data_IF_226725167492
#
_entry.id   IF_226725167492
#
_cell.length_a   1.000
_cell.length_b   1.000
_cell.length_c   1.000
_cell.angle_alpha   90.00
_cell.angle_beta   90.00
_cell.angle_gamma   90.00
#
_symmetry.space_group_name_H-M   'P 1'
#
loop_
_entity.id
_entity.type
_entity.pdbx_description
1 polymer ?
#
# COMPACT_ATOMS: atom_id res chain seq x y z
N UNK A 1 8.09 -0.28 -4.43
CA UNK A 1 9.08 1.16 -3.40
C UNK A 1 9.04 0.68 -2.53
N UNK A 2 9.19 -0.17 -1.43
CA UNK A 2 10.17 -0.03 -0.50
C UNK A 2 11.84 -0.81 -0.39
N UNK A 3 11.84 -1.77 -1.39
CA UNK A 3 13.10 -2.19 -2.44
C UNK A 3 13.69 -0.99 -2.97
N UNK A 4 13.02 0.23 -3.10
CA UNK A 4 14.05 1.22 -3.94
C UNK A 4 14.23 2.49 -2.75
N UNK A 5 13.60 2.52 -1.87
CA UNK A 5 13.49 3.92 -0.64
C UNK A 5 13.58 3.31 0.27
N UNK A 6 14.19 1.84 0.65
CA UNK A 6 13.96 1.71 2.31
C UNK A 6 12.40 1.56 3.01
N UNK A 7 12.88 0.32 4.09
CA UNK A 7 11.34 -0.03 5.29
C UNK A 7 11.25 1.13 5.51
N UNK A 8 11.96 1.97 6.46
CA UNK A 8 11.39 3.28 6.98
C UNK A 8 11.19 4.92 6.33
N UNK A 9 11.06 4.46 4.74
CA UNK A 9 10.67 5.31 4.36
C UNK A 9 9.28 6.58 4.61
N UNK A 10 9.75 7.30 5.31
CA UNK A 10 8.58 8.67 5.99
C UNK A 10 8.08 9.32 4.94
N UNK A 11 6.99 9.74 4.53
CA UNK A 11 6.24 10.93 3.84
C UNK A 11 4.61 11.54 4.12
N UNK A 12 4.68 12.45 3.99
CA UNK A 12 3.32 12.84 3.83
C UNK A 12 2.25 12.92 2.48
N UNK A 13 1.35 11.74 2.27
CA UNK A 13 0.90 11.41 1.04
C UNK A 13 -0.55 12.81 0.85
N UNK A 14 -0.22 13.61 0.05
CA UNK A 14 -1.20 14.66 -0.33
C UNK A 14 -2.00 14.46 -1.75
N UNK A 15 -1.85 12.93 -2.37
CA UNK A 15 -2.32 12.92 -3.42
C UNK A 15 -3.92 13.44 -3.30
N UNK A 16 -4.62 13.09 -2.45
CA UNK A 16 -6.07 13.44 -2.25
C UNK A 16 -6.54 14.65 -2.42
N UNK A 17 -5.55 16.08 -1.82
CA UNK A 17 -5.55 17.58 -1.78
C UNK A 17 -6.92 17.83 -2.85
N UNK A 18 -6.56 17.55 -4.18
CA UNK A 18 -7.05 17.77 -4.87
C UNK A 18 -8.70 17.51 -4.89
N UNK A 19 -8.94 16.68 -4.48
CA UNK A 19 -10.48 15.66 -4.10
C UNK A 19 -11.23 15.86 -2.63
N UNK A 20 -10.46 17.18 -2.00
CA UNK A 20 -10.86 17.69 -0.97
C UNK A 20 -10.67 17.08 0.30
N UNK A 21 -9.71 16.20 0.19
CA UNK A 21 -9.30 15.29 1.54
C UNK A 21 -7.78 15.70 1.98
N UNK A 22 -7.82 15.77 3.33
CA UNK A 22 -6.73 15.90 4.01
C UNK A 22 -5.70 15.34 3.70
N UNK A 23 -4.03 15.58 4.25
CA UNK A 23 -3.15 15.08 3.78
C UNK A 23 -2.94 14.15 5.16
N UNK A 24 -2.13 13.01 4.61
CA UNK A 24 -2.01 12.19 5.52
C UNK A 24 -0.27 11.21 5.93
N UNK A 25 0.18 11.28 7.25
CA UNK A 25 1.51 10.98 6.44
C UNK A 25 1.47 9.71 7.34
N UNK A 26 2.77 8.99 6.77
CA UNK A 26 2.63 7.22 6.85
C UNK A 26 4.37 7.51 6.89
N UNK A 27 5.00 6.30 8.10
CA UNK A 27 6.53 5.92 8.06
C UNK A 27 7.00 4.81 7.15
N UNK A 28 5.82 4.33 6.58
CA UNK A 28 6.57 3.10 5.18
C UNK A 28 5.81 3.45 4.18
N UNK A 29 6.02 2.64 2.83
CA UNK A 29 5.02 1.84 1.84
C UNK A 29 4.21 0.91 2.29
N UNK A 30 4.93 -0.02 3.34
CA UNK A 30 3.83 -1.03 3.81
C UNK A 30 2.81 -0.53 4.22
N UNK A 31 2.77 0.50 5.48
CA UNK A 31 1.81 1.07 6.29
C UNK A 31 0.96 1.68 5.48
N UNK A 32 1.18 2.09 4.39
CA UNK A 32 0.16 2.56 3.64
C UNK A 32 -0.71 1.89 2.47
N UNK A 33 -0.10 0.66 2.41
CA UNK A 33 -0.43 -0.07 1.67
C UNK A 33 -1.49 -1.28 2.39
N UNK A 34 -1.12 -1.49 4.27
CA UNK A 34 -1.81 -1.92 4.77
C UNK A 34 -3.24 -1.11 5.26
N UNK A 35 -2.97 0.63 5.42
CA UNK A 35 -4.18 0.97 5.60
C UNK A 35 -5.19 1.38 4.25
N UNK A 36 -4.65 1.08 3.10
CA UNK A 36 -5.47 1.05 1.55
C UNK A 36 -6.43 -0.08 2.12
N UNK A 37 -5.40 -1.16 2.29
CA UNK A 37 -6.15 -2.75 2.12
C UNK A 37 -7.37 -3.20 3.23
N UNK A 38 -6.98 -2.42 4.71
CA UNK A 38 -7.99 -2.40 4.98
C UNK A 38 -9.23 -1.25 5.22
N UNK A 39 -8.95 -0.21 4.70
CA UNK A 39 -9.91 0.93 4.15
C UNK A 39 -11.31 0.37 3.22
N UNK A 40 -11.13 -0.93 2.86
CA UNK A 40 -12.22 -1.58 1.78
C UNK A 40 -13.33 -2.57 2.97
N UNK A 41 -12.63 -3.02 3.82
CA UNK A 41 -13.22 -3.30 4.83
C UNK A 41 -14.48 -2.59 5.66
N UNK A 42 -13.76 -1.48 5.98
CA UNK A 42 -14.60 -0.57 6.12
C UNK A 42 -15.38 0.41 5.66
N UNK A 43 -14.95 0.02 3.84
CA UNK A 43 -16.12 0.88 3.02
C UNK A 43 -17.19 -0.24 3.24
N UNK A 44 -17.33 -1.26 3.78
CA UNK A 44 -18.18 -2.70 3.12
C UNK A 44 -18.24 -3.29 1.84
N UNK A 45 -17.23 -3.25 1.17
CA UNK A 45 -17.42 -3.54 -0.28
C UNK A 45 -16.10 -4.52 -0.45
N UNK A 46 -15.38 -5.06 0.20
CA UNK A 46 -14.75 -6.54 0.07
C UNK A 46 -14.62 -7.32 1.66
N UNK A 47 -14.90 -8.51 1.33
CA UNK A 47 -15.08 -9.40 2.79
C UNK A 47 -12.93 -9.39 2.94
N UNK A 48 -12.77 -10.21 4.13
CA UNK A 48 -11.64 -9.71 5.05
C UNK A 48 -10.73 -11.06 3.88
N UNK A 49 -11.19 -12.24 3.71
CA UNK A 49 -10.63 -13.07 2.70
C UNK A 49 -10.13 -12.57 1.53
N UNK A 50 -10.60 -12.17 0.75
CA UNK A 50 -10.46 -11.35 -0.61
C UNK A 50 -9.52 -9.78 -0.13
N UNK A 51 -9.08 -9.22 1.17
CA UNK A 51 -8.14 -8.22 1.51
C UNK A 51 -7.26 -9.02 1.68
N UNK A 52 -7.09 -10.22 2.53
CA UNK A 52 -5.89 -10.27 2.63
C UNK A 52 -4.94 -11.11 2.00
N UNK A 53 -5.88 -12.27 1.03
CA UNK A 53 -4.95 -12.67 -0.19
C UNK A 53 -4.79 -12.04 -1.22
N UNK A 54 -5.71 -10.55 -1.38
CA UNK A 54 -5.04 -10.07 -2.36
C UNK A 54 -4.11 -9.09 -2.35
N UNK A 55 -3.40 -8.87 -0.72
CA UNK A 55 -2.47 -8.10 -0.43
C UNK A 55 -1.52 -9.40 -0.52
N UNK A 56 -1.24 -10.65 0.02
CA UNK A 56 -0.19 -11.28 0.10
C UNK A 56 -0.01 -11.66 -1.64
N UNK A 57 -1.19 -11.52 -2.45
CA UNK A 57 -0.90 -11.88 -3.92
C UNK A 57 0.38 -10.63 -4.93
N UNK A 58 -0.68 -9.22 -4.15
CA UNK A 58 0.36 -8.61 -4.56
C UNK A 58 1.68 -8.08 -4.21
N UNK A 59 1.77 -8.97 -3.13
CA UNK A 59 3.62 -9.10 -2.75
C UNK A 59 4.14 -9.81 -3.70
N UNK A 60 4.24 -10.84 -3.71
CA UNK A 60 4.53 -11.95 -4.90
C UNK A 60 4.66 -11.33 -6.12
N UNK A 61 3.44 -10.83 -6.77
CA UNK A 61 3.56 -10.32 -7.70
C UNK A 61 4.93 -9.10 -7.91
N UNK A 62 4.94 -7.80 -7.00
CA UNK A 62 6.04 -7.24 -6.60
C UNK A 62 7.20 -7.62 -6.59
N UNK A 63 7.44 -8.85 -5.92
CA UNK A 63 8.62 -9.64 -5.75
C UNK A 63 8.86 -10.29 -6.66
N UNK A 64 8.38 -10.75 -7.67
CA UNK A 64 8.17 -11.23 -8.59
C UNK A 64 9.37 -10.43 -9.69
N UNK A 65 8.32 -9.26 -10.19
CA UNK A 65 9.36 -8.25 -10.88
C UNK A 65 10.47 -7.69 -10.23
N UNK A 66 10.77 -7.29 -8.99
CA UNK A 66 12.03 -6.72 -8.56
C UNK A 66 12.80 -7.99 -8.78
N UNK A 67 12.75 -9.38 -9.02
CA UNK A 67 13.43 -10.02 -9.16
C UNK A 67 13.99 -10.41 -10.78
N UNK A 68 12.60 -10.14 -11.55
CA UNK A 68 13.14 -9.85 -13.01
C UNK A 68 13.68 -8.85 -13.49
N UNK A 69 13.65 -7.45 -12.53
CA UNK A 69 14.14 -6.28 -12.95
C UNK A 69 15.55 -6.37 -12.52
N UNK A 70 15.95 -7.59 -11.42
CA UNK A 70 17.15 -6.80 -10.78
C UNK A 70 17.31 -5.90 -10.09
N UNK A 71 16.30 -5.27 -9.51
CA UNK A 71 16.02 -4.48 -8.79
C UNK A 71 16.79 -4.49 -7.34
#
# INVERSE_FOLDING_TARGET
MTKLFGESFSFNDNSEKEFGLGARRFKSFKQVADEAAISRFYGGIHYRDAIENGQEQGKQIGGFIIQKLKL
#
